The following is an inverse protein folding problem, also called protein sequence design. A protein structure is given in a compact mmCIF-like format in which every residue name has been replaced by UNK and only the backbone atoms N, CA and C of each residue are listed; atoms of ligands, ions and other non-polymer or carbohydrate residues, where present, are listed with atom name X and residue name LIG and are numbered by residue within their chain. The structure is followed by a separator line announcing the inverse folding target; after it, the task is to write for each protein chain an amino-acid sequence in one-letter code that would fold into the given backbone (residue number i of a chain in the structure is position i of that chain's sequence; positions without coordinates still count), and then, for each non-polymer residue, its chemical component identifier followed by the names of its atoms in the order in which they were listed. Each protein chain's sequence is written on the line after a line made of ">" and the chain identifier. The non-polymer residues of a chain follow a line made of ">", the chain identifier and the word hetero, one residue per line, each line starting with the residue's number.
data_IF_039159242671
#
_entry.id   IF_039159242671
#
_cell.length_a   1.000
_cell.length_b   1.000
_cell.length_c   1.000
_cell.angle_alpha   90.00
_cell.angle_beta   90.00
_cell.angle_gamma   90.00
#
_symmetry.space_group_name_H-M   'P 1'
#
loop_
_entity.id
_entity.type
_entity.pdbx_description
1 polymer ?
#
# COMPACT_ATOMS: atom_id res chain seq x y z
N UNK A 1 -11.10 -41.40 6.63
CA UNK A 1 -9.97 -41.72 5.73
C UNK A 1 -9.51 -43.02 5.74
N UNK A 2 -9.19 -43.87 4.64
CA UNK A 2 -8.24 -45.08 4.75
C UNK A 2 -6.85 -44.52 4.61
N UNK A 3 -6.09 -45.09 5.24
CA UNK A 3 -4.10 -45.37 5.60
C UNK A 3 -4.06 -44.71 3.44
N UNK A 4 -4.28 -45.61 2.57
CA UNK A 4 -3.94 -45.94 1.37
C UNK A 4 -4.53 -43.93 0.72
N UNK A 5 -5.50 -43.37 1.34
CA UNK A 5 -5.84 -42.63 0.48
C UNK A 5 -5.45 -41.28 1.13
N UNK A 6 -4.58 -41.29 2.30
CA UNK A 6 -3.68 -40.17 3.06
C UNK A 6 -2.76 -40.06 2.20
N UNK A 7 -2.16 -41.63 1.95
CA UNK A 7 -0.74 -41.53 1.45
C UNK A 7 -0.14 -40.99 -0.26
N UNK A 8 -1.63 -41.57 -0.93
CA UNK A 8 -2.10 -40.87 -2.53
C UNK A 8 -2.55 -39.33 -2.32
N UNK A 9 -2.58 -38.74 -1.70
CA UNK A 9 -3.01 -37.22 -1.39
C UNK A 9 -2.02 -36.70 -1.01
N UNK A 10 -1.03 -36.92 -0.28
CA UNK A 10 0.62 -36.92 0.47
C UNK A 10 1.82 -36.89 -0.67
N UNK A 11 1.98 -37.66 -1.75
CA UNK A 11 2.59 -37.96 -2.83
C UNK A 11 1.79 -36.68 -4.11
N UNK A 12 0.90 -36.84 -4.20
CA UNK A 12 0.15 -35.58 -4.90
C UNK A 12 0.74 -34.21 -4.40
N UNK A 13 0.92 -34.16 -3.16
CA UNK A 13 1.28 -32.63 -2.40
C UNK A 13 2.73 -32.66 -2.94
N UNK A 14 3.26 -34.10 -2.93
CA UNK A 14 5.08 -33.71 -3.31
C UNK A 14 5.46 -33.73 -1.45
N UNK A 15 5.02 -34.18 -0.72
CA UNK A 15 5.21 -34.80 0.84
C UNK A 15 6.19 -35.79 1.04
N UNK A 16 5.84 -36.48 0.06
CA UNK A 16 6.40 -37.98 -0.09
C UNK A 16 6.75 -38.51 -1.23
N UNK A 17 8.34 -38.45 -1.63
CA UNK A 17 8.70 -39.18 -2.85
C UNK A 17 8.63 -40.17 -3.05
N UNK A 18 7.89 -40.30 -3.82
CA UNK A 18 7.58 -41.88 -4.79
C UNK A 18 8.68 -42.54 -5.97
N UNK A 19 9.75 -43.32 -5.46
CA UNK A 19 10.74 -43.58 -5.89
C UNK A 19 9.97 -45.82 -6.31
N UNK A 20 9.22 -45.13 -8.02
CA UNK A 20 8.71 -46.23 -8.23
C UNK A 20 7.84 -45.79 -9.09
N UNK A 21 8.19 -45.82 -10.74
CA UNK A 21 7.25 -45.18 -11.81
C UNK A 21 6.37 -46.23 -12.17
N UNK A 22 5.13 -46.53 -11.79
CA UNK A 22 4.18 -47.14 -11.71
C UNK A 22 3.19 -47.15 -10.73
N UNK A 23 2.24 -46.13 -11.00
CA UNK A 23 0.97 -46.25 -10.36
C UNK A 23 -0.16 -47.10 -11.35
N UNK A 24 -0.56 -48.47 -10.46
CA UNK A 24 -1.86 -49.01 -10.75
C UNK A 24 -2.81 -48.16 -11.71
N UNK A 25 -3.51 -48.70 -12.45
CA UNK A 25 -4.45 -48.35 -13.55
C UNK A 25 -5.19 -47.30 -12.38
N UNK A 26 -5.91 -48.45 -11.33
CA UNK A 26 -6.97 -48.10 -10.40
C UNK A 26 -6.40 -46.72 -9.35
N UNK A 27 -4.83 -46.31 -9.47
CA UNK A 27 -4.51 -45.70 -8.11
C UNK A 27 -3.89 -44.32 -9.34
N UNK A 28 -3.71 -44.34 -10.95
CA UNK A 28 -3.63 -42.97 -11.62
C UNK A 28 -5.38 -42.46 -11.81
N UNK A 29 -6.32 -43.24 -11.51
CA UNK A 29 -8.01 -43.03 -11.65
C UNK A 29 -8.40 -42.51 -10.50
N UNK A 30 -7.72 -42.81 -9.36
CA UNK A 30 -8.09 -42.25 -8.26
C UNK A 30 -7.46 -40.93 -7.97
N UNK A 31 -6.42 -40.73 -8.31
CA UNK A 31 -5.21 -39.72 -8.68
C UNK A 31 -5.87 -38.48 -9.43
N UNK A 32 -6.53 -38.58 -10.31
CA UNK A 32 -7.30 -37.99 -11.76
C UNK A 32 -8.14 -37.30 -10.64
N UNK A 33 -8.71 -37.70 -9.93
CA UNK A 33 -10.39 -37.71 -9.32
C UNK A 33 -9.80 -37.03 -8.15
N UNK A 34 -8.97 -36.98 -7.36
CA UNK A 34 -8.41 -35.48 -6.49
C UNK A 34 -7.90 -34.78 -6.76
N UNK A 35 -6.80 -34.62 -8.25
CA UNK A 35 -7.01 -33.77 -8.84
C UNK A 35 -8.20 -32.27 -9.14
N UNK A 36 -8.90 -33.32 -9.81
CA UNK A 36 -9.81 -32.89 -10.47
C UNK A 36 -10.65 -31.83 -9.09
N UNK A 37 -10.81 -32.24 -8.40
CA UNK A 37 -11.61 -32.03 -6.96
C UNK A 37 -10.64 -31.18 -6.40
N UNK A 38 -9.38 -31.03 -6.26
CA UNK A 38 -8.83 -29.97 -5.78
C UNK A 38 -8.66 -28.95 -6.70
N UNK A 39 -8.88 -28.92 -8.03
CA UNK A 39 -9.47 -28.20 -8.85
C UNK A 39 -10.58 -27.13 -8.93
N UNK A 40 -11.55 -27.90 -8.57
CA UNK A 40 -12.66 -27.09 -8.44
C UNK A 40 -13.10 -26.46 -6.79
N UNK A 41 -11.89 -27.13 -6.10
CA UNK A 41 -11.90 -26.40 -4.57
C UNK A 41 -10.99 -25.15 -4.74
N UNK A 42 -10.66 -24.92 -5.78
CA UNK A 42 -8.93 -23.70 -5.65
C UNK A 42 -10.21 -22.82 -6.37
N UNK A 43 -11.10 -23.19 -7.81
CA UNK A 43 -11.66 -21.81 -8.55
C UNK A 43 -12.98 -21.70 -7.74
N UNK A 44 -13.69 -22.69 -6.46
CA UNK A 44 -14.94 -22.15 -5.68
C UNK A 44 -14.13 -21.11 -4.72
N UNK A 45 -12.89 -21.55 -4.25
CA UNK A 45 -12.33 -20.63 -3.25
C UNK A 45 -10.80 -20.22 -3.67
N UNK A 46 -10.84 -19.16 -4.70
CA UNK A 46 -9.40 -18.63 -5.11
C UNK A 46 -8.51 -18.10 -3.91
N UNK A 47 -7.44 -18.83 -4.33
CA UNK A 47 -6.35 -18.81 -3.25
C UNK A 47 -6.52 -17.29 -2.31
N UNK A 48 -6.59 -16.05 -3.72
CA UNK A 48 -6.55 -15.12 -3.30
C UNK A 48 -7.39 -14.68 -1.89
N UNK A 49 -9.11 -15.30 -2.36
CA UNK A 49 -9.98 -14.33 -1.63
C UNK A 49 -9.74 -15.19 0.07
N UNK A 50 -9.34 -16.21 -0.01
CA UNK A 50 -8.57 -17.37 1.25
C UNK A 50 -7.28 -16.38 2.07
N UNK A 51 -6.73 -16.05 1.45
CA UNK A 51 -5.16 -14.94 1.65
C UNK A 51 -6.18 -13.96 2.39
N UNK A 52 -7.17 -12.94 1.65
CA UNK A 52 -7.49 -11.91 2.09
C UNK A 52 -8.13 -12.24 3.65
N UNK A 53 -9.29 -13.16 3.38
CA UNK A 53 -10.11 -13.88 4.91
C UNK A 53 -9.16 -14.21 5.72
N UNK A 54 -7.92 -15.02 5.54
CA UNK A 54 -7.04 -15.11 6.81
C UNK A 54 -6.33 -13.88 7.12
N UNK A 55 -5.72 -13.09 6.43
CA UNK A 55 -5.11 -11.56 6.80
C UNK A 55 -5.94 -10.61 7.96
N UNK A 56 -7.77 -10.75 7.10
CA UNK A 56 -8.28 -10.20 7.68
C UNK A 56 -8.51 -10.17 9.14
N UNK A 57 -8.88 -11.66 9.26
CA UNK A 57 -9.27 -12.43 10.54
C UNK A 57 -7.52 -12.01 11.59
N UNK A 58 -6.31 -11.93 11.28
CA UNK A 58 -5.25 -11.72 12.04
C UNK A 58 -4.93 -10.24 12.66
N UNK A 59 -5.75 -9.66 11.34
CA UNK A 59 -5.80 -8.33 11.72
C UNK A 59 -6.39 -7.64 12.73
N UNK A 60 -8.19 -8.25 12.67
CA UNK A 60 -8.93 -7.95 13.37
C UNK A 60 -8.63 -8.65 15.08
N UNK A 61 -8.14 -9.94 14.63
CA UNK A 61 -7.44 -10.83 16.39
C UNK A 61 -6.54 -9.94 16.81
N UNK A 62 -5.43 -8.96 15.99
CA UNK A 62 -4.47 -8.14 16.79
C UNK A 62 -4.93 -7.16 17.37
N UNK A 63 -6.18 -6.39 16.42
CA UNK A 63 -7.19 -4.94 17.43
C UNK A 63 -7.39 -5.37 18.42
N UNK A 64 -8.00 -6.53 18.31
CA UNK A 64 -8.95 -7.04 19.89
C UNK A 64 -7.90 -7.27 20.79
N UNK A 65 -6.99 -7.49 20.69
CA UNK A 65 -5.77 -7.40 21.96
C UNK A 65 -5.33 -6.19 22.09
N UNK A 66 -5.13 -5.71 21.25
CA UNK A 66 -5.11 -3.95 21.84
C UNK A 66 -5.72 -3.24 22.22
N UNK A 67 -6.81 -3.61 21.90
CA UNK A 67 -8.16 -2.73 22.71
C UNK A 67 -8.42 -3.81 24.30
N UNK A 68 -7.67 -4.66 24.76
CA UNK A 68 -8.03 -5.32 25.30
C UNK A 68 -7.19 -5.05 27.14
N UNK A 69 -7.05 -3.50 26.80
CA UNK A 69 -6.49 -2.95 28.47
C UNK A 69 -7.24 -2.43 29.32
N UNK A 70 -8.37 -2.01 29.00
CA UNK A 70 -8.80 -1.15 29.60
C UNK A 70 -10.07 -2.04 30.64
N UNK A 71 -10.23 -2.71 31.63
CA UNK A 71 -11.03 -2.80 32.50
C UNK A 71 -10.63 -2.80 34.14
N UNK A 72 -11.01 -1.97 34.93
CA UNK A 72 -11.37 -2.54 36.26
C UNK A 72 -10.01 -2.48 37.67
N UNK A 73 -9.38 -1.07 37.86
CA UNK A 73 -9.52 -1.32 39.32
C UNK A 73 -11.15 -0.48 40.09
N UNK A 74 -11.69 -1.24 40.86
CA UNK A 74 -12.28 -0.68 41.51
C UNK A 74 -11.75 0.20 42.70
N UNK A 75 -12.62 1.22 42.79
CA UNK A 75 -12.19 2.11 44.56
C UNK A 75 -13.34 2.56 44.62
N UNK A 76 -13.46 2.42 46.33
CA UNK A 76 -14.56 2.93 46.61
C UNK A 76 -14.38 4.54 47.16
N UNK A 77 -14.96 5.18 47.19
CA UNK A 77 -15.17 6.17 48.47
C UNK A 77 -14.62 7.50 48.17
N UNK A 78 -15.79 8.69 48.08
CA UNK A 78 -16.04 9.81 49.27
C UNK A 78 -16.79 10.73 48.12
N UNK A 79 -17.93 10.90 48.47
CA UNK A 79 -19.21 12.12 48.24
C UNK A 79 -18.35 13.68 48.95
N UNK A 80 -18.79 14.75 47.56
CA UNK A 80 -19.12 15.98 48.03
C UNK A 80 -18.98 17.11 47.09
N UNK A 81 -20.62 17.43 46.11
CA UNK A 81 -20.66 18.40 46.86
C UNK A 81 -20.03 19.75 46.63
N UNK A 82 -20.13 20.46 45.38
CA UNK A 82 -20.39 21.98 45.88
C UNK A 82 -20.48 22.63 44.13
N UNK A 83 -21.93 22.51 43.52
CA UNK A 83 -22.40 23.91 44.01
C UNK A 83 -21.62 25.17 43.08
N UNK A 84 -21.66 25.25 41.85
CA UNK A 84 -22.63 26.22 40.98
C UNK A 84 -22.11 28.07 41.28
N UNK A 85 -22.09 28.55 40.67
CA UNK A 85 -22.75 30.04 40.43
C UNK A 85 -21.17 30.53 39.70
N UNK A 86 -21.26 31.46 38.50
CA UNK A 86 -21.94 32.06 37.95
C UNK A 86 -21.23 33.66 37.03
N UNK A 87 -21.89 34.06 35.96
CA UNK A 87 -21.56 35.32 35.47
C UNK A 87 -20.24 35.75 35.33
N UNK A 88 -19.77 36.32 33.74
CA UNK A 88 -20.19 37.11 32.70
C UNK A 88 -19.79 38.54 32.32
N UNK A 89 -19.33 38.78 31.22
CA UNK A 89 -19.37 40.00 30.55
C UNK A 89 -18.13 40.44 30.12
N UNK A 90 -17.63 40.70 28.71
CA UNK A 90 -17.54 41.82 27.86
C UNK A 90 -16.98 43.30 27.96
N UNK A 91 -16.08 43.64 28.05
CA UNK A 91 -16.04 45.43 27.25
C UNK A 91 -14.46 46.23 27.85
N UNK A 92 -13.93 46.75 27.33
CA UNK A 92 -13.99 47.64 26.00
C UNK A 92 -12.87 47.99 26.30
N UNK A 93 -12.25 48.46 24.76
CA UNK A 93 -11.13 49.94 24.43
C UNK A 93 -9.66 49.97 25.66
N UNK A 94 -8.53 50.09 24.74
CA UNK A 94 -7.96 50.99 23.76
C UNK A 94 -6.94 52.54 24.33
N UNK A 95 -6.37 52.67 23.51
CA UNK A 95 -5.14 53.65 23.96
C UNK A 95 -4.11 52.69 23.75
N UNK A 96 -2.61 52.87 23.74
CA UNK A 96 -2.19 53.94 22.79
C UNK A 96 -0.83 53.69 21.99
N UNK A 97 -0.99 53.14 20.57
CA UNK A 97 -0.36 54.09 19.45
C UNK A 97 0.70 55.31 19.69
N UNK A 98 2.08 54.47 18.78
CA UNK A 98 2.87 54.95 18.58
C UNK A 98 3.16 54.54 17.21
N UNK A 99 3.21 54.66 16.47
CA UNK A 99 3.48 56.13 15.29
C UNK A 99 5.13 55.93 14.88
N UNK A 100 5.41 55.67 13.65
CA UNK A 100 6.29 55.95 12.49
C UNK A 100 5.88 56.01 11.43
N UNK A 101 5.66 56.47 10.33
CA UNK A 101 5.46 56.15 9.22
C UNK A 101 6.66 55.71 8.06
N UNK A 102 6.63 55.72 7.03
CA UNK A 102 7.44 55.83 5.66
C UNK A 102 7.56 54.97 5.20
N UNK A 103 7.27 54.79 4.44
CA UNK A 103 8.44 53.50 3.06
C UNK A 103 7.25 52.97 2.08
N UNK A 104 6.43 53.59 1.19
CA UNK A 104 5.76 53.28 0.29
C UNK A 104 6.74 53.27 -0.71
N UNK A 105 6.55 51.53 -1.37
CA UNK A 105 7.26 51.45 -2.75
C UNK A 105 6.10 49.80 -2.98
N UNK A 106 5.17 50.68 -3.31
CA UNK A 106 4.33 50.01 -4.48
C UNK A 106 4.49 49.59 -6.04
N UNK A 107 5.33 48.40 -5.97
CA UNK A 107 5.86 47.64 -6.96
C UNK A 107 5.50 46.33 -7.38
N UNK A 108 4.44 45.79 -7.76
CA UNK A 108 4.49 44.40 -8.78
C UNK A 108 4.42 43.07 -7.90
N UNK A 109 3.29 42.68 -7.25
CA UNK A 109 2.71 41.12 -7.78
C UNK A 109 3.24 40.21 -8.70
N UNK A 110 4.14 39.36 -7.85
CA UNK A 110 4.31 37.77 -8.90
C UNK A 110 3.81 37.01 -7.47
N UNK A 111 2.41 36.73 -8.08
CA UNK A 111 1.87 35.63 -7.58
C UNK A 111 2.36 34.48 -7.87
N UNK A 112 3.64 33.66 -7.04
CA UNK A 112 4.16 32.28 -7.27
C UNK A 112 3.47 31.47 -6.21
N UNK A 113 2.35 30.87 -6.65
CA UNK A 113 1.22 29.77 -6.25
C UNK A 113 2.90 29.06 -5.07
N UNK A 114 2.83 29.48 -4.18
CA UNK A 114 2.92 28.51 -3.14
C UNK A 114 2.33 27.06 -3.06
N UNK A 115 2.77 26.23 -3.79
CA UNK A 115 2.52 24.90 -3.70
C UNK A 115 2.49 24.79 -1.86
N UNK A 116 1.30 24.37 -1.29
CA UNK A 116 1.36 24.30 -0.40
C UNK A 116 2.02 22.72 0.16
N UNK A 117 2.90 22.65 0.90
CA UNK A 117 3.98 21.31 0.94
C UNK A 117 2.96 20.95 2.14
N UNK A 118 1.86 20.42 2.01
CA UNK A 118 1.85 19.52 3.13
C UNK A 118 2.80 18.26 3.45
N UNK A 119 3.57 18.67 4.71
CA UNK A 119 5.05 17.79 4.94
C UNK A 119 3.68 16.89 5.71
N UNK A 120 3.14 15.90 5.22
CA UNK A 120 2.60 14.87 5.83
C UNK A 120 3.73 13.94 6.40
N UNK A 121 4.03 14.08 8.21
CA UNK A 121 5.03 13.62 8.91
C UNK A 121 4.41 12.45 8.71
N UNK A 122 4.90 10.99 8.78
CA UNK A 122 4.04 10.16 9.03
C UNK A 122 4.03 9.30 10.54
N UNK A 123 3.44 9.81 11.19
CA UNK A 123 3.00 9.45 12.98
C UNK A 123 3.43 7.61 12.82
N UNK A 124 4.32 7.32 13.08
CA UNK A 124 4.58 5.85 12.82
C UNK A 124 5.28 5.54 11.50
N UNK A 125 6.44 5.94 11.32
CA UNK A 125 7.73 5.27 10.34
C UNK A 125 7.76 3.56 11.28
N UNK A 126 6.93 2.58 11.02
CA UNK A 126 7.30 1.65 11.11
C UNK A 126 8.39 0.92 10.57
N UNK A 127 9.16 0.93 10.99
CA UNK A 127 10.69 0.72 10.31
C UNK A 127 10.28 -0.29 9.27
N UNK A 128 10.54 -0.36 8.17
CA UNK A 128 9.91 -1.27 7.07
C UNK A 128 11.04 -2.61 7.12
N UNK A 129 10.75 -3.82 8.10
CA UNK A 129 11.98 -4.81 8.07
C UNK A 129 11.61 -5.53 6.80
N UNK A 130 12.80 -5.57 6.07
CA UNK A 130 13.26 -7.02 5.22
C UNK A 130 14.04 -5.81 3.91
N UNK A 131 15.02 -6.93 3.07
CA UNK A 131 15.46 -6.63 2.34
C UNK A 131 15.02 -5.84 1.53
N UNK A 132 15.19 -5.13 0.08
CA UNK A 132 14.82 -4.56 -0.92
C UNK A 132 14.09 -3.26 -1.11
N UNK A 133 13.12 -2.42 -2.08
CA UNK A 133 12.81 -1.64 -2.37
C UNK A 133 11.81 -2.00 -1.83
N UNK A 134 10.74 -0.65 -1.68
CA UNK A 134 9.30 -0.30 -0.93
C UNK A 134 8.59 0.29 -1.39
N UNK A 135 7.57 0.40 -1.82
CA UNK A 135 6.81 1.81 -2.09
C UNK A 135 5.41 1.33 -0.64
N UNK A 136 5.06 2.28 -0.71
CA UNK A 136 3.99 2.74 0.29
C UNK A 136 2.92 3.81 -0.81
N UNK A 137 1.67 3.24 -0.03
CA UNK A 137 0.39 4.43 -0.32
C UNK A 137 -0.14 4.99 0.54
N UNK A 138 -0.30 6.33 0.98
CA UNK A 138 -1.08 6.73 2.24
C UNK A 138 -2.53 7.59 1.24
N UNK A 139 -3.67 7.11 2.10
CA UNK A 139 -4.57 8.01 2.11
C UNK A 139 -4.94 8.98 2.88
N UNK A 140 -5.22 10.43 2.38
CA UNK A 140 -5.39 11.32 2.95
C UNK A 140 -6.85 11.19 3.84
N UNK A 141 -7.08 11.35 5.53
CA UNK A 141 -8.20 11.21 5.89
C UNK A 141 -8.01 12.29 7.36
N UNK A 142 -9.06 13.09 6.57
CA UNK A 142 -8.96 14.91 7.70
C UNK A 142 -7.95 14.89 7.67
N UNK A 143 -7.10 15.48 8.77
CA UNK A 143 -5.89 15.74 8.98
C UNK A 143 -5.01 14.98 9.37
N UNK A 144 -4.93 13.80 9.52
CA UNK A 144 -3.99 12.27 9.00
C UNK A 144 -4.03 11.79 7.69
N UNK A 145 -3.20 11.10 7.67
CA UNK A 145 -2.51 9.89 6.66
C UNK A 145 -2.71 8.36 7.53
N UNK A 146 -3.44 7.56 6.48
CA UNK A 146 -3.71 6.47 6.91
C UNK A 146 -3.22 5.49 5.77
N UNK A 147 -2.43 4.56 6.41
CA UNK A 147 -1.45 3.54 5.47
C UNK A 147 -2.17 2.67 4.33
N UNK A 148 -2.35 2.50 3.06
CA UNK A 148 -2.88 2.03 2.57
C UNK A 148 -2.11 0.29 2.42
N UNK A 149 -2.81 -1.06 2.77
CA UNK A 149 -2.32 -1.94 2.50
C UNK A 149 -2.96 -2.49 1.41
N UNK A 150 -2.26 -3.39 0.56
CA UNK A 150 -2.66 -4.17 -0.68
C UNK A 150 -4.42 -4.66 -0.75
N UNK A 151 -4.74 -4.34 -1.51
CA UNK A 151 -6.42 -4.72 -1.98
C UNK A 151 -7.44 -3.31 -1.01
N UNK A 152 -6.64 -2.89 -0.56
CA UNK A 152 -7.47 -1.67 0.65
C UNK A 152 -8.23 -0.97 -0.48
N UNK A 153 -9.76 -0.96 -0.06
CA UNK A 153 -10.55 -0.10 -0.90
C UNK A 153 -10.52 1.36 -1.01
N UNK A 154 -10.76 2.11 -1.99
CA UNK A 154 -9.96 3.08 -2.52
C UNK A 154 -11.55 4.23 -3.13
N UNK A 155 -11.95 5.20 -2.89
CA UNK A 155 -12.95 5.56 -3.81
C UNK A 155 -12.40 6.89 -4.81
N UNK A 156 -12.93 7.35 -5.90
CA UNK A 156 -12.85 8.28 -7.07
C UNK A 156 -12.94 9.35 -5.77
N UNK A 157 -11.87 10.80 -5.95
CA UNK A 157 -11.60 11.37 -5.26
C UNK A 157 -10.58 11.66 -4.19
N UNK A 158 -10.41 10.45 -3.39
CA UNK A 158 -9.61 10.55 -2.55
C UNK A 158 -8.30 10.62 -2.85
N UNK A 159 -7.49 11.36 -2.12
CA UNK A 159 -6.15 12.00 -2.20
C UNK A 159 -5.11 10.86 -1.64
N UNK A 160 -3.84 10.93 -2.61
CA UNK A 160 -3.09 9.32 -2.11
C UNK A 160 -1.71 10.27 -2.21
N UNK A 161 -0.91 9.95 -1.14
CA UNK A 161 0.55 10.32 -1.15
C UNK A 161 1.37 9.05 -1.51
N UNK A 162 1.90 8.97 -2.06
CA UNK A 162 3.38 8.07 -2.46
C UNK A 162 4.39 7.68 -1.76
N UNK A 163 5.26 6.85 -1.56
CA UNK A 163 6.53 7.38 -1.12
C UNK A 163 7.18 6.08 -1.14
N UNK A 164 8.39 5.56 -0.79
CA UNK A 164 9.62 4.87 -1.56
C UNK A 164 10.24 4.77 -0.65
N UNK A 165 11.09 3.74 -0.67
CA UNK A 165 12.41 2.90 0.48
C UNK A 165 13.42 2.64 -0.29
N UNK A 166 14.04 3.39 -0.60
CA UNK A 166 15.48 3.05 -1.84
C UNK A 166 15.90 1.58 -1.22
N UNK A 167 16.49 1.12 -0.09
CA UNK A 167 17.14 -0.16 0.19
C UNK A 167 18.46 -0.44 -0.23
N UNK A 168 19.48 0.73 -0.54
CA UNK A 168 20.50 0.35 -1.37
C UNK A 168 20.76 0.02 -3.12
N UNK A 169 19.11 0.29 -3.27
CA UNK A 169 19.13 1.05 -5.04
C UNK A 169 19.28 2.51 -5.48
N UNK A 170 20.09 2.29 -6.24
CA UNK A 170 20.52 3.79 -7.22
C UNK A 170 19.72 4.35 -8.11
N UNK A 171 18.58 3.51 -8.31
CA UNK A 171 17.85 3.94 -9.75
C UNK A 171 16.68 3.65 -9.49
N UNK A 172 15.31 4.00 -9.53
CA UNK A 172 13.75 4.00 -9.91
C UNK A 172 13.45 4.21 -10.37
N UNK A 173 11.55 3.54 -11.04
CA UNK A 173 10.64 4.67 -11.69
C UNK A 173 9.65 3.76 -11.23
N UNK A 174 8.92 4.96 -10.81
CA UNK A 174 7.22 4.74 -10.20
C UNK A 174 6.27 5.28 -10.92
N UNK A 175 5.13 4.08 -11.00
CA UNK A 175 3.90 4.63 -11.59
C UNK A 175 2.97 3.81 -11.69
N UNK A 176 1.30 4.25 -11.86
CA UNK A 176 0.33 3.27 -11.50
C UNK A 176 -0.40 3.07 -12.74
N UNK A 177 -1.45 2.45 -12.81
CA UNK A 177 -2.26 2.02 -13.40
C UNK A 177 -3.16 1.82 -13.17
N UNK A 178 -4.40 2.35 -13.82
CA UNK A 178 -5.50 2.97 -13.45
C UNK A 178 -6.39 1.33 -14.38
N UNK A 179 -7.78 1.25 -13.75
CA UNK A 179 -8.74 0.37 -14.08
C UNK A 179 -9.33 0.54 -15.71
N UNK A 180 -9.17 1.45 -16.50
CA UNK A 180 -8.86 1.44 -17.65
C UNK A 180 -7.86 1.12 -18.88
N UNK A 181 -6.69 1.10 -17.61
CA UNK A 181 -5.30 0.65 -18.21
C UNK A 181 -4.70 2.23 -19.16
N UNK A 182 -4.76 3.09 -18.07
CA UNK A 182 -3.98 4.29 -18.38
C UNK A 182 -2.32 3.93 -17.26
N UNK A 183 -1.44 4.49 -17.93
CA UNK A 183 -0.57 4.29 -16.93
C UNK A 183 -0.04 6.08 -16.86
N UNK A 184 0.32 6.36 -15.53
CA UNK A 184 0.50 7.52 -15.28
C UNK A 184 1.54 7.34 -14.04
N UNK A 185 2.90 8.23 -14.46
CA UNK A 185 4.16 8.44 -14.41
C UNK A 185 4.34 9.03 -13.05
N UNK A 186 4.85 8.56 -11.83
CA UNK A 186 4.86 9.11 -10.41
C UNK A 186 6.56 9.72 -10.19
N UNK A 187 7.60 8.81 -10.71
CA UNK A 187 8.81 8.86 -10.14
C UNK A 187 9.47 8.81 -11.47
N UNK A 188 10.82 9.80 -11.91
CA UNK A 188 10.74 11.21 -11.86
C UNK A 188 9.34 11.59 -11.97
N UNK A 189 9.27 12.90 -11.75
CA UNK A 189 8.31 13.95 -11.99
C UNK A 189 8.21 14.59 -13.07
N UNK A 190 9.76 14.44 -13.89
CA UNK A 190 10.16 14.91 -15.03
C UNK A 190 11.25 13.92 -15.85
N UNK A 191 10.98 14.10 -17.53
CA UNK A 191 11.63 13.25 -18.11
C UNK A 191 11.01 11.46 -17.99
N UNK A 192 11.71 10.91 -19.03
CA UNK A 192 11.39 9.17 -19.38
C UNK A 192 11.94 8.16 -18.73
N UNK A 193 13.10 9.15 -18.45
CA UNK A 193 14.16 7.78 -17.58
C UNK A 193 14.30 7.69 -16.41
N UNK A 194 14.68 6.40 -15.68
CA UNK A 194 14.58 5.83 -14.16
C UNK A 194 15.37 7.43 -13.58
N UNK A 195 14.41 7.69 -12.47
CA UNK A 195 15.33 8.55 -11.10
C UNK A 195 16.31 7.99 -10.37
N UNK A 196 17.14 8.99 -10.27
CA UNK A 196 18.36 8.46 -8.92
C UNK A 196 17.51 9.04 -7.76
N UNK A 197 17.31 7.21 -6.78
CA UNK A 197 16.57 7.00 -6.00
C UNK A 197 18.05 7.98 -4.73
N UNK A 198 17.47 8.71 -3.47
CA UNK A 198 17.84 9.24 -2.68
C UNK A 198 17.46 9.08 -1.44
N UNK A 199 18.03 9.34 -0.56
CA UNK A 199 17.74 9.19 0.88
C UNK A 199 17.89 8.07 1.79
N UNK A 200 17.49 8.16 3.17
CA UNK A 200 17.66 7.13 4.17
C UNK A 200 16.44 6.67 4.42
N UNK A 201 15.88 5.97 4.23
CA UNK A 201 14.65 5.67 5.18
C UNK A 201 13.56 5.54 4.12
N UNK A 202 12.08 5.90 4.45
CA UNK A 202 10.52 6.38 3.41
C UNK A 202 10.84 7.70 3.07
N UNK A 203 10.54 8.04 1.43
CA UNK A 203 10.35 9.12 0.96
C UNK A 203 9.41 9.35 0.28
N UNK A 204 8.32 10.44 0.95
CA UNK A 204 7.46 10.74 0.04
C UNK A 204 8.01 11.28 -1.31
N UNK A 205 7.26 11.30 -2.30
CA UNK A 205 7.14 12.39 -3.70
C UNK A 205 6.23 13.08 -3.15
N UNK A 206 7.08 14.14 -4.13
CA UNK A 206 6.76 15.90 -3.96
C UNK A 206 5.18 16.06 -3.80
N UNK A 207 4.18 15.52 -4.95
CA UNK A 207 3.10 15.66 -4.83
C UNK A 207 2.15 14.48 -4.17
N UNK A 208 0.99 14.87 -3.52
CA UNK A 208 -0.11 13.81 -3.39
C UNK A 208 -0.80 13.67 -5.60
N UNK A 209 -1.48 12.33 -5.30
CA UNK A 209 -2.07 11.39 -6.42
C UNK A 209 -3.67 12.07 -5.58
N UNK A 210 -4.75 12.75 -6.79
CA UNK A 210 -5.67 12.29 -6.47
C UNK A 210 -6.61 11.45 -7.27
N UNK A 211 -7.22 10.35 -7.04
CA UNK A 211 -7.86 9.22 -7.57
C UNK A 211 -8.72 9.87 -8.52
N UNK A 212 -8.97 9.67 -9.91
CA UNK A 212 -10.07 9.62 -10.56
C UNK A 212 -11.09 8.84 -10.50
N UNK A 213 -11.87 8.85 -11.48
CA UNK A 213 -13.50 7.89 -11.82
C UNK A 213 -12.97 6.84 -12.31
N UNK A 214 -11.77 6.66 -12.51
CA UNK A 214 -11.58 5.17 -13.51
C UNK A 214 -12.28 4.18 -12.54
N UNK A 215 -12.93 2.92 -13.09
CA UNK A 215 -13.41 1.98 -12.35
C UNK A 215 -12.50 1.13 -11.82
N UNK A 216 -12.61 0.20 -11.25
CA UNK A 216 -12.29 -1.67 -10.55
C UNK A 216 -11.52 -1.11 -9.49
N UNK A 217 -9.76 -0.57 -10.01
CA UNK A 217 -8.67 -0.35 -9.37
C UNK A 217 -7.58 0.67 -9.74
N UNK A 218 -7.00 0.78 -9.15
CA UNK A 218 -5.57 1.56 -8.94
C UNK A 218 -4.28 1.18 -8.51
N UNK A 219 -3.33 0.62 -9.44
CA UNK A 219 -2.12 -0.27 -8.91
C UNK A 219 -1.12 0.99 -9.04
N UNK A 220 -0.14 0.56 -7.74
CA UNK A 220 0.83 1.38 -7.69
C UNK A 220 2.17 0.52 -8.28
N UNK A 221 2.71 0.54 -9.04
CA UNK A 221 4.46 -0.16 -9.43
C UNK A 221 5.29 0.40 -8.78
N UNK A 222 6.37 0.23 -8.28
CA UNK A 222 8.15 0.74 -8.19
C UNK A 222 9.11 -0.46 -8.47
N UNK A 223 10.32 -0.18 -9.48
CA UNK A 223 11.12 -0.98 -10.23
C UNK A 223 12.36 0.15 -9.67
N UNK A 224 12.83 -0.80 -9.69
CA UNK A 224 14.40 -0.41 -9.12
C UNK A 224 15.50 -0.86 -8.93
N UNK A 225 16.65 -0.63 -9.21
CA UNK A 225 17.91 -1.09 -9.41
C UNK A 225 18.94 -0.55 -8.71
N UNK A 226 20.17 -1.32 -8.98
CA UNK A 226 21.55 -0.70 -8.17
C UNK A 226 22.68 -0.68 -9.74
N UNK A 227 21.75 -1.04 -10.85
CA UNK A 227 22.74 -0.18 -11.70
C UNK A 227 21.34 0.77 -12.29
N UNK A 228 22.23 1.54 -13.68
CA UNK A 228 21.61 2.39 -14.26
C UNK A 228 20.75 1.85 -15.37
N UNK A 229 19.60 1.93 -15.21
CA UNK A 229 18.74 1.10 -16.50
C UNK A 229 17.67 2.35 -17.06
N UNK A 230 17.24 1.70 -18.35
CA UNK A 230 16.48 3.03 -19.49
C UNK A 230 14.75 2.48 -19.18
N UNK A 231 14.30 3.77 -19.57
CA UNK A 231 12.61 2.94 -19.55
C UNK A 231 12.31 1.92 -21.04
N UNK A 232 12.88 1.92 -21.62
CA UNK A 232 13.03 0.75 -22.88
C UNK A 232 12.62 -0.35 -22.24
N UNK A 233 13.74 -1.06 -21.54
CA UNK A 233 13.88 -2.24 -20.15
C UNK A 233 12.48 -2.15 -19.87
N UNK A 234 11.45 -1.70 -19.69
CA UNK A 234 10.31 -1.82 -19.20
C UNK A 234 9.32 -2.36 -20.43
N UNK A 235 9.59 -2.14 -21.49
CA UNK A 235 8.73 -2.22 -22.55
C UNK A 235 7.84 -3.37 -22.72
N UNK A 236 8.22 -4.50 -22.40
CA UNK A 236 8.07 -5.81 -22.03
C UNK A 236 6.91 -5.85 -21.01
N UNK A 237 7.24 -5.41 -19.73
CA UNK A 237 6.36 -5.16 -18.59
C UNK A 237 5.14 -4.55 -18.71
N UNK A 238 5.46 -3.30 -20.08
CA UNK A 238 4.35 -2.51 -19.58
C UNK A 238 3.39 -3.05 -20.85
N UNK A 239 3.79 -3.62 -22.11
CA UNK A 239 2.79 -4.52 -22.46
C UNK A 239 2.05 -5.46 -22.07
N UNK A 240 2.40 -5.91 -20.84
CA UNK A 240 1.57 -6.88 -20.12
C UNK A 240 0.88 -6.66 -19.27
N UNK A 241 1.15 -5.15 -18.61
CA UNK A 241 0.50 -5.09 -17.51
C UNK A 241 -1.10 -4.22 -18.20
N UNK A 242 -0.46 -3.78 -19.32
CA UNK A 242 -2.05 -3.12 -20.56
C UNK A 242 -3.36 -4.25 -20.81
N UNK A 243 -2.74 -5.46 -20.34
CA UNK A 243 -3.18 -6.66 -20.62
C UNK A 243 -3.63 -7.66 -19.24
N UNK A 244 -2.59 -7.57 -18.54
CA UNK A 244 -3.18 -8.79 -17.52
C UNK A 244 -2.89 -8.25 -16.04
N UNK A 245 -3.25 -6.41 -15.92
CA UNK A 245 -2.68 -5.63 -14.60
C UNK A 245 -3.23 -5.99 -13.51
N UNK A 246 -3.91 -7.32 -13.13
CA UNK A 246 -4.56 -7.44 -11.98
C UNK A 246 -4.17 -9.08 -11.91
N UNK A 247 -3.22 -9.70 -12.74
CA UNK A 247 -1.69 -10.25 -12.26
C UNK A 247 -0.96 -10.10 -11.42
N UNK A 248 -0.93 -11.46 -10.91
CA UNK A 248 0.24 -11.32 -9.41
C UNK A 248 1.85 -11.24 -10.06
N UNK A 249 2.37 -10.31 -8.85
CA UNK A 249 2.86 -9.55 -9.14
C UNK A 249 4.45 -10.51 -9.78
N UNK A 250 4.38 -11.67 -9.19
CA UNK A 250 5.48 -12.34 -9.77
C UNK A 250 5.24 -12.97 -11.21
N UNK A 251 4.23 -12.82 -11.60
CA UNK A 251 3.57 -13.42 -13.63
C UNK A 251 4.17 -12.20 -13.95
N UNK A 252 3.74 -10.73 -13.13
CA UNK A 252 4.43 -9.32 -14.52
C UNK A 252 6.09 -9.26 -14.17
N UNK A 253 6.72 -9.89 -12.90
CA UNK A 253 7.81 -9.85 -12.48
C UNK A 253 8.79 -10.23 -13.65
N UNK A 254 8.48 -11.66 -13.86
CA UNK A 254 8.94 -12.37 -15.43
C UNK A 254 9.31 -11.81 -17.05
N UNK A 255 8.91 -10.74 -16.45
CA UNK A 255 9.42 -9.21 -18.02
C UNK A 255 9.64 -8.63 -17.96
N UNK A 256 10.10 -8.62 -16.79
CA UNK A 256 11.50 -7.40 -16.56
C UNK A 256 12.69 -8.18 -16.29
N UNK A 257 14.11 -7.69 -16.68
CA UNK A 257 15.14 -8.05 -16.84
C UNK A 257 15.52 -8.42 -15.33
N UNK A 258 16.26 -9.31 -14.79
CA UNK A 258 16.72 -10.08 -13.57
C UNK A 258 17.38 -9.27 -12.96
N UNK A 259 17.61 -8.02 -13.48
CA UNK A 259 18.89 -7.06 -12.79
C UNK A 259 17.67 -5.76 -12.02
N UNK A 260 16.43 -6.08 -12.41
CA UNK A 260 15.89 -5.06 -11.87
C UNK A 260 14.73 -5.97 -10.88
N UNK A 261 14.51 -4.98 -9.66
CA UNK A 261 13.38 -5.05 -8.84
C UNK A 261 12.27 -4.45 -8.67
N UNK A 262 10.32 -5.03 -8.91
CA UNK A 262 9.56 -5.02 -8.39
C UNK A 262 8.82 -4.64 -7.75
N UNK A 263 8.40 -3.85 -6.96
CA UNK A 263 7.53 -4.11 -5.64
C UNK A 263 6.11 -3.60 -6.01
N UNK A 264 4.97 -3.55 -5.75
CA UNK A 264 3.04 -2.65 -5.95
C UNK A 264 2.84 -2.43 -4.97
N UNK A 265 1.78 -1.36 -4.70
CA UNK A 265 0.31 -1.31 -3.96
C UNK A 265 -0.88 -1.90 -5.24
N UNK A 266 -1.30 -2.78 -4.64
CA UNK A 266 -2.80 -2.51 -5.53
C UNK A 266 -4.14 -2.51 -4.71
N UNK A 267 -4.71 -0.98 -5.48
CA UNK A 267 -5.82 -0.77 -4.31
C UNK A 267 -7.36 -1.51 -5.23
N UNK A 268 -8.46 -1.25 -4.69
CA UNK A 268 -9.75 -1.72 -5.24
C UNK A 268 -10.76 -0.20 -5.09
N UNK A 269 -11.13 0.24 -6.24
CA UNK A 269 -12.37 0.84 -6.08
C UNK A 269 -13.70 0.24 -6.58
#
# INVERSE_FOLDING_TARGET
>A
MRKKDLYLEQIILGEISHTNNEFEIKEKEEINAIKKENKAILEKYPAYDMEFAVRSKMLSSKEEKLHGSEKKFRSNGAKAFFTSQRIMAIAAMLCLAFLLPIGIQLKNRTETQGQNRVFIEPEGSERAKGFGGKIFVYKKEGSSAVRLANLSKVSAGDVLQVSYVSSGFSYGYIFSVDGNGHCTQHFPEKGKEPGLLTGKGEIALDYAYKLDNAPSFERFFFISSKAAFSRKNLDAFFNQIDLNARDSIDSLASYLPSTLEVHDVFLVK
#
